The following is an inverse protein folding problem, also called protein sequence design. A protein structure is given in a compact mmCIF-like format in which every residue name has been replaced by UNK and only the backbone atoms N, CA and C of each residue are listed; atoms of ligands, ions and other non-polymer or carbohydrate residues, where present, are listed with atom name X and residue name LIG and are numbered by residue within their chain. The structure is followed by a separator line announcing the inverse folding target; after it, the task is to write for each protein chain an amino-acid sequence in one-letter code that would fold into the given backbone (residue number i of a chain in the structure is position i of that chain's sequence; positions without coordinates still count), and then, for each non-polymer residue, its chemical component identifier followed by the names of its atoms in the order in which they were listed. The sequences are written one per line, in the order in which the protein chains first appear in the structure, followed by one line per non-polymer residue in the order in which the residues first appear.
data_IF_698689131607
#
_entry.id   IF_698689131607
#
_cell.length_a   1.000
_cell.length_b   1.000
_cell.length_c   1.000
_cell.angle_alpha   90.00
_cell.angle_beta   90.00
_cell.angle_gamma   90.00
#
_symmetry.space_group_name_H-M   'P 1'
#
loop_
_entity.id
_entity.type
_entity.pdbx_description
1 polymer ?
#
# COMPACT_ATOMS: atom_id res chain seq x y z
N UNK A 1 11.10 2.79 -6.51
CA UNK A 1 9.58 1.86 -5.87
C UNK A 1 10.12 0.35 -5.76
N UNK A 2 11.06 -0.35 -6.44
CA UNK A 2 11.39 -1.38 -5.55
C UNK A 2 11.93 -1.61 -3.98
N UNK A 3 12.33 -0.41 -3.78
CA UNK A 3 12.78 -0.47 -2.22
C UNK A 3 11.29 -0.04 -1.27
N UNK A 4 10.37 0.59 -1.55
CA UNK A 4 9.18 0.35 -1.09
C UNK A 4 8.16 -0.94 -0.81
N UNK A 5 8.09 -1.56 -2.08
CA UNK A 5 7.70 -2.92 -2.38
C UNK A 5 8.48 -3.68 -1.49
N UNK A 6 9.97 -3.95 -1.43
CA UNK A 6 10.64 -4.55 -0.06
C UNK A 6 10.05 -4.46 1.13
N UNK A 7 9.98 -2.79 1.30
CA UNK A 7 9.31 -2.46 2.80
C UNK A 7 8.09 -2.90 3.28
N UNK A 8 7.13 -3.29 2.27
CA UNK A 8 5.88 -4.17 2.82
C UNK A 8 6.01 -5.57 3.36
N UNK A 9 7.25 -6.03 3.02
CA UNK A 9 7.28 -7.06 3.68
C UNK A 9 8.61 -7.35 5.02
N UNK A 10 8.88 -6.06 5.95
CA UNK A 10 9.79 -6.06 6.42
C UNK A 10 8.72 -6.30 7.78
N UNK A 11 10.03 -6.83 8.62
CA UNK A 11 9.36 -7.55 9.71
C UNK A 11 8.84 -6.25 10.85
N UNK A 12 9.09 -5.08 10.54
CA UNK A 12 8.92 -4.24 11.69
C UNK A 12 7.39 -3.30 10.99
N UNK A 13 6.45 -3.77 11.55
CA UNK A 13 4.99 -3.31 11.11
C UNK A 13 4.81 -1.79 10.97
N UNK A 14 5.93 -0.85 12.05
CA UNK A 14 6.11 0.79 11.19
C UNK A 14 6.64 0.83 10.35
N UNK A 15 7.66 0.28 9.50
CA UNK A 15 8.13 -0.01 8.47
C UNK A 15 7.67 -0.35 6.98
N UNK A 16 6.33 -1.09 7.42
CA UNK A 16 5.23 -1.42 6.16
C UNK A 16 4.49 -0.75 6.29
N UNK A 17 3.91 -0.31 7.35
CA UNK A 17 3.09 1.13 7.69
C UNK A 17 3.83 2.22 7.17
N UNK A 18 5.00 2.52 7.15
CA UNK A 18 5.62 3.98 6.40
C UNK A 18 5.48 3.84 4.93
N UNK A 19 5.99 2.35 4.70
CA UNK A 19 5.80 1.70 2.86
C UNK A 19 4.83 2.21 2.18
N UNK A 20 3.39 1.51 3.10
CA UNK A 20 2.32 1.91 2.36
C UNK A 20 1.92 3.35 2.28
N UNK A 21 2.02 4.37 3.60
CA UNK A 21 1.44 5.45 3.20
C UNK A 21 2.67 6.56 2.42
N UNK A 22 3.94 6.00 2.14
CA UNK A 22 4.57 6.65 0.51
C UNK A 22 4.20 6.47 -0.31
N UNK A 23 3.74 4.87 -0.52
CA UNK A 23 2.90 4.20 -2.06
C UNK A 23 1.83 5.16 -2.17
N UNK A 24 0.63 5.95 -1.08
CA UNK A 24 -0.25 6.33 -1.56
C UNK A 24 -0.27 7.55 -1.29
N UNK A 25 1.01 8.48 -1.12
CA UNK A 25 0.96 9.67 -1.34
C UNK A 25 1.83 9.85 -2.76
N UNK A 26 2.39 8.64 -3.21
CA UNK A 26 2.67 8.60 -4.68
C UNK A 26 1.42 8.92 -5.68
N UNK A 27 0.55 8.09 -5.19
CA UNK A 27 -0.76 7.55 -6.06
C UNK A 27 -0.44 6.68 -7.14
N UNK A 28 0.22 5.74 -7.08
CA UNK A 28 0.85 4.58 -7.98
C UNK A 28 0.16 3.91 -7.87
N UNK A 29 -0.80 4.05 -8.54
CA UNK A 29 -1.85 2.75 -9.10
C UNK A 29 -1.42 1.28 -9.64
N UNK A 30 0.43 1.58 -10.31
CA UNK A 30 0.69 0.41 -10.92
C UNK A 30 0.25 -1.31 -10.48
N UNK A 31 -0.22 -1.82 -11.39
CA UNK A 31 -0.46 -3.58 -10.88
C UNK A 31 0.29 -4.01 -10.03
N UNK A 32 1.67 -4.20 -10.24
CA UNK A 32 2.59 -4.36 -8.76
C UNK A 32 2.24 -4.06 -7.63
N UNK A 33 2.24 -2.59 -7.63
CA UNK A 33 1.51 -2.02 -6.10
C UNK A 33 0.31 -2.22 -5.48
N UNK A 34 -0.45 -2.17 -6.65
CA UNK A 34 -2.18 -2.38 -6.31
C UNK A 34 -1.58 -4.09 -5.81
N UNK A 35 -1.34 -5.11 -6.50
CA UNK A 35 -1.03 -6.54 -6.09
C UNK A 35 -0.60 -6.98 -4.85
N UNK A 36 0.45 -5.43 -4.35
CA UNK A 36 1.25 -5.91 -3.22
C UNK A 36 0.74 -5.47 -2.05
N UNK A 37 -0.12 -4.45 -2.29
CA UNK A 37 -0.79 -3.58 -1.29
C UNK A 37 -1.92 -4.82 -0.86
N UNK A 38 -2.73 -5.33 -1.66
CA UNK A 38 -3.44 -6.78 -1.53
C UNK A 38 -3.06 -8.02 -0.91
N UNK A 39 -1.95 -8.45 -1.15
CA UNK A 39 -1.63 -9.06 -0.58
C UNK A 39 -0.86 -8.90 0.74
N UNK A 40 -0.58 -7.81 1.38
CA UNK A 40 -0.39 -7.00 2.63
C UNK A 40 -1.68 -7.45 3.54
N UNK A 41 -2.77 -6.49 3.12
CA UNK A 41 -4.00 -6.95 3.53
C UNK A 41 -4.66 -8.75 4.20
N UNK A 42 -3.79 -9.48 3.79
CA UNK A 42 -4.31 -10.37 3.95
C UNK A 42 -3.64 -11.10 5.68
N UNK A 43 -2.63 -10.51 6.08
CA UNK A 43 -1.36 -11.11 6.53
C UNK A 43 -1.13 -10.16 8.07
N UNK A 44 -1.33 -8.37 7.97
CA UNK A 44 -0.85 -7.79 8.52
C UNK A 44 -1.70 -7.14 9.92
N UNK A 45 -1.34 -7.00 10.54
CA UNK A 45 -1.91 -6.07 11.62
C UNK A 45 -2.81 -5.11 11.11
N UNK A 46 -3.93 -5.08 12.33
CA UNK A 46 -5.02 -4.05 12.50
C UNK A 46 -4.89 -2.61 12.13
N UNK A 47 -3.24 -1.99 12.53
CA UNK A 47 -3.03 -0.84 12.34
C UNK A 47 -2.81 -0.54 10.41
N UNK A 48 -1.65 -1.46 10.06
CA UNK A 48 -1.46 -1.55 9.00
C UNK A 48 -2.42 -1.61 7.77
N UNK A 49 -3.60 -2.78 8.10
CA UNK A 49 -4.82 -3.33 7.16
C UNK A 49 -5.27 -1.91 7.20
N UNK A 50 -5.42 -1.00 8.25
CA UNK A 50 -6.92 0.46 8.14
C UNK A 50 -6.10 1.45 7.03
N UNK A 51 -4.57 1.59 7.47
CA UNK A 51 -3.93 2.30 6.07
C UNK A 51 -4.18 1.93 5.21
N UNK A 52 -4.11 0.35 4.75
CA UNK A 52 -4.17 -0.42 3.65
C UNK A 52 -5.59 0.45 2.93
N UNK A 53 -6.51 0.05 3.50
CA UNK A 53 -7.58 0.49 3.00
C UNK A 53 -7.55 1.61 2.52
N UNK A 54 -7.31 2.93 3.18
CA UNK A 54 -7.75 3.83 2.58
C UNK A 54 -6.69 4.49 1.71
N UNK A 55 -5.22 3.89 1.21
CA UNK A 55 -4.35 3.73 0.49
C UNK A 55 -4.94 2.96 -0.90
N UNK A 56 -6.08 2.21 -1.01
CA UNK A 56 -6.35 1.53 -1.87
C UNK A 56 -7.39 2.02 -2.75
N UNK A 57 -8.36 2.87 -1.73
CA UNK A 57 -9.50 3.99 -1.92
C UNK A 57 -8.71 4.85 -2.87
N UNK A 58 -8.19 5.79 -2.36
CA UNK A 58 -7.12 7.10 -3.22
C UNK A 58 -6.71 6.20 -4.65
N UNK A 59 -6.17 4.90 -4.49
CA UNK A 59 -5.51 4.14 -6.04
C UNK A 59 -6.92 4.61 -6.52
N UNK A 60 -7.77 3.76 -5.94
CA UNK A 60 -9.61 3.37 -6.92
C UNK A 60 -10.06 5.05 -7.40
N UNK A 61 -10.05 5.69 -6.41
CA UNK A 61 -10.70 6.94 -7.24
C UNK A 61 -9.55 7.72 -7.80
N UNK A 62 -8.82 7.98 -7.59
CA UNK A 62 -7.54 8.20 -9.33
C UNK A 62 -7.75 8.04 -10.23
N UNK A 63 -8.43 6.54 -10.23
CA UNK A 63 -8.20 5.86 -11.44
C UNK A 63 -9.41 6.04 -12.42
N UNK A 64 -10.22 7.28 -12.14
CA UNK A 64 -11.48 7.63 -12.99
C UNK A 64 -10.96 7.71 -13.85
N UNK A 65 -11.83 7.08 -14.73
CA UNK A 65 -11.30 7.61 -16.33
C UNK A 65 -12.16 8.96 -16.51
N UNK A 66 -11.75 10.30 -16.67
CA UNK A 66 -12.13 11.24 -17.20
C UNK A 66 -12.80 11.42 -18.85
#
# INVERSE_FOLDING_TARGET
MQTLLTLLQDDNSSMRFSAVEVLGKLSNSSEPVVQALLTLLKYDDSTVRSSLVEVLEKLGNGSKPT
#
